data_IF_737986556860
#
_entry.id   IF_737986556860
#
_cell.length_a   1.000
_cell.length_b   1.000
_cell.length_c   1.000
_cell.angle_alpha   90.00
_cell.angle_beta   90.00
_cell.angle_gamma   90.00
#
_symmetry.space_group_name_H-M   'P 1'
#
loop_
_entity.id
_entity.type
_entity.pdbx_description
1 polymer ?
#
# COMPACT_ATOMS: atom_id res chain seq x y z
N UNK A 1 -5.15 -4.53 16.72
CA UNK A 1 -4.94 -4.03 14.72
C UNK A 1 -3.15 -4.93 14.39
N UNK A 2 -3.76 -4.99 13.31
CA UNK A 2 -2.11 -5.31 12.73
C UNK A 2 -1.89 -4.43 11.87
N UNK A 3 -0.67 -4.83 11.38
CA UNK A 3 -0.09 -3.67 10.98
C UNK A 3 0.86 -4.24 9.71
N UNK A 4 0.99 -3.55 8.53
CA UNK A 4 1.30 -4.57 6.98
C UNK A 4 2.17 -3.30 6.33
N UNK A 5 2.93 -3.70 5.98
CA UNK A 5 3.89 -2.62 5.38
C UNK A 5 4.43 -3.21 3.59
N UNK A 6 4.32 -2.24 2.96
CA UNK A 6 4.74 -2.66 1.63
C UNK A 6 5.68 -1.26 1.32
N UNK A 7 6.52 -1.52 0.12
CA UNK A 7 6.93 -1.08 -0.73
C UNK A 7 6.88 -1.10 -1.96
N UNK A 8 6.08 0.27 -2.45
CA UNK A 8 6.00 0.57 -3.88
C UNK A 8 6.47 1.54 -4.30
N UNK A 9 7.34 1.27 -5.60
CA UNK A 9 8.01 1.86 -6.58
C UNK A 9 7.09 2.71 -8.01
N UNK A 10 7.35 3.92 -7.50
CA UNK A 10 5.91 4.40 -8.52
C UNK A 10 7.19 5.94 -9.32
N UNK A 11 6.27 6.20 -10.17
CA UNK A 11 6.13 7.59 -10.94
C UNK A 11 6.81 8.85 -9.80
N UNK A 12 7.48 9.63 -9.84
CA UNK A 12 7.51 10.68 -8.74
C UNK A 12 6.52 11.68 -8.81
N UNK A 13 5.99 11.37 -10.35
CA UNK A 13 4.67 12.26 -10.48
C UNK A 13 3.16 11.66 -9.16
N UNK A 14 3.58 10.30 -8.71
CA UNK A 14 2.42 9.90 -7.83
C UNK A 14 2.20 10.73 -6.35
N UNK A 15 1.23 10.78 -5.89
CA UNK A 15 1.19 11.63 -4.47
C UNK A 15 0.53 10.67 -3.42
N UNK A 16 0.75 11.04 -2.79
CA UNK A 16 0.23 10.33 -1.29
C UNK A 16 -1.20 9.85 -1.34
N UNK A 17 -1.84 11.05 -1.93
CA UNK A 17 -3.01 11.33 -1.51
C UNK A 17 -3.64 9.81 -3.08
N UNK A 18 -2.68 9.73 -4.03
CA UNK A 18 -3.43 8.93 -5.06
C UNK A 18 -3.17 7.46 -4.17
N UNK A 19 -2.08 7.35 -3.47
CA UNK A 19 -2.18 5.92 -2.66
C UNK A 19 -3.29 5.73 -1.52
N UNK A 20 -3.65 6.78 -0.99
CA UNK A 20 -4.32 6.63 0.23
C UNK A 20 -6.09 6.23 -0.61
N UNK A 21 -5.88 7.00 -1.53
CA UNK A 21 -7.03 7.21 -2.28
C UNK A 21 -7.46 5.91 -2.90
N UNK A 22 -6.26 5.12 -3.58
CA UNK A 22 -6.66 3.65 -3.98
C UNK A 22 -7.00 2.97 -2.78
N UNK A 23 -6.36 2.74 -2.11
CA UNK A 23 -6.49 2.29 -0.94
C UNK A 23 -7.86 1.89 -0.17
N UNK A 24 -8.33 3.43 0.12
CA UNK A 24 -9.35 3.37 0.65
C UNK A 24 -10.69 2.92 -0.13
N UNK A 25 -10.47 2.64 -1.37
CA UNK A 25 -11.31 2.40 -2.38
C UNK A 25 -11.52 0.97 -2.28
N UNK A 26 -10.23 0.23 -2.21
CA UNK A 26 -10.24 -0.85 -2.38
C UNK A 26 -10.89 -1.77 -1.16
N UNK A 27 -10.44 -1.11 0.34
CA UNK A 27 -10.59 -2.19 1.31
C UNK A 27 -11.10 -0.82 2.36
N UNK A 28 -12.51 -0.95 2.36
CA UNK A 28 -13.45 0.05 3.19
C UNK A 28 -13.38 -0.01 4.75
N UNK A 29 -13.39 -1.90 5.16
CA UNK A 29 -14.14 -2.47 6.51
C UNK A 29 -13.29 -2.46 7.09
N UNK A 30 -11.94 -2.90 7.03
CA UNK A 30 -10.91 -3.22 7.80
C UNK A 30 -9.46 -2.24 7.62
N UNK A 31 -9.44 -1.53 6.73
CA UNK A 31 -8.46 -0.60 6.24
C UNK A 31 -8.77 0.57 7.24
N UNK A 32 -8.01 0.90 8.31
CA UNK A 32 -8.23 1.84 9.31
C UNK A 32 -6.62 3.32 9.12
N UNK A 33 -5.75 2.84 8.42
CA UNK A 33 -4.69 4.08 8.07
C UNK A 33 -3.82 3.76 7.45
N UNK A 34 -3.53 4.29 6.50
CA UNK A 34 -2.40 4.18 5.60
C UNK A 34 -1.32 5.45 5.16
N UNK A 35 0.02 4.91 5.68
CA UNK A 35 0.95 5.98 6.51
C UNK A 35 1.79 5.78 4.98
N UNK A 36 2.85 6.73 4.81
CA UNK A 36 4.14 6.56 4.01
C UNK A 36 5.10 7.14 5.17
N UNK A 37 5.95 6.18 5.73
CA UNK A 37 6.66 6.26 6.70
C UNK A 37 8.48 6.39 6.73
N UNK A 38 8.93 6.29 4.77
CA UNK A 38 10.07 6.43 3.94
C UNK A 38 9.98 6.51 2.68
N UNK A 39 10.67 7.47 1.82
CA UNK A 39 10.68 7.84 0.59
C UNK A 39 12.16 7.69 0.45
N UNK A 40 12.30 7.39 -1.02
CA UNK A 40 13.74 6.64 -1.60
C UNK A 40 13.96 7.13 -3.13
N UNK A 41 14.63 7.74 -3.34
CA UNK A 41 15.30 8.19 -4.61
C UNK A 41 16.36 7.59 -5.30
N UNK A 42 16.82 7.06 -5.71
CA UNK A 42 17.97 6.21 -6.20
C UNK A 42 18.10 5.78 -8.11
N UNK A 43 18.95 5.68 -8.43
CA UNK A 43 19.30 5.49 -9.27
C UNK A 43 18.56 4.33 -10.10
N UNK A 44 18.83 3.06 -8.53
CA UNK A 44 18.62 1.87 -8.37
C UNK A 44 17.21 1.16 -9.36
N UNK A 45 16.29 2.51 -9.14
CA UNK A 45 14.90 2.42 -9.48
C UNK A 45 14.65 3.03 -10.19
N UNK A 46 15.48 3.39 -10.95
CA UNK A 46 15.09 3.65 -12.28
C UNK A 46 14.84 5.32 -13.11
N UNK A 47 15.12 6.01 -13.70
CA UNK A 47 14.52 7.56 -14.08
C UNK A 47 13.39 7.58 -13.58
N UNK A 48 13.17 8.72 -12.70
CA UNK A 48 11.79 9.46 -13.15
C UNK A 48 11.30 8.62 -11.64
N UNK A 49 11.62 7.66 -10.78
CA UNK A 49 10.81 6.80 -9.94
C UNK A 49 11.79 7.27 -8.58
N UNK A 50 10.42 6.63 -7.34
CA UNK A 50 10.38 6.36 -6.28
C UNK A 50 10.18 5.74 -5.61
N UNK A 51 10.63 5.33 -4.59
CA UNK A 51 10.02 4.66 -3.84
C UNK A 51 9.68 4.90 -2.38
N UNK A 52 8.06 4.33 -1.90
CA UNK A 52 7.11 4.62 -0.94
C UNK A 52 7.15 3.33 -0.25
N UNK A 53 8.00 3.86 1.29
CA UNK A 53 7.31 2.27 2.28
C UNK A 53 6.34 3.03 2.79
N UNK A 54 4.83 2.44 2.40
CA UNK A 54 4.02 2.29 3.13
C UNK A 54 3.38 1.07 4.22
N UNK A 55 2.61 1.97 5.45
CA UNK A 55 2.15 1.16 6.18
C UNK A 55 1.11 1.34 6.21
N UNK A 56 -0.10 -0.28 5.93
CA UNK A 56 -0.95 -0.58 6.43
C UNK A 56 -1.44 -0.82 7.73
N UNK A 57 -2.77 -0.07 8.77
CA UNK A 57 -3.18 -0.73 10.02
C UNK A 57 -4.77 -1.10 9.45
N UNK A 58 -4.48 -2.47 9.82
CA UNK A 58 -5.70 -3.18 9.66
C UNK A 58 -6.50 -3.80 11.16
N UNK A 59 -7.85 -3.64 10.53
CA UNK A 59 -8.45 -3.88 12.21
C UNK A 59 -10.10 -4.70 11.72
N UNK A 60 -10.30 -5.35 12.88
CA UNK A 60 -11.85 -6.23 11.80
C UNK A 60 -12.49 -6.02 13.38
N UNK A 61 -13.77 -5.00 13.67
CA UNK A 61 -14.37 -4.45 14.66
C UNK A 61 -15.13 -5.81 15.68
N UNK A 62 -15.66 -6.26 14.51
CA UNK A 62 -16.55 -7.56 15.07
C UNK A 62 -16.00 -8.68 15.35
N UNK A 63 -14.90 -8.97 14.30
CA UNK A 63 -14.03 -10.53 14.80
C UNK A 63 -12.18 -10.39 14.73
N UNK A 64 -11.84 -11.30 15.13
CA UNK A 64 -10.44 -11.54 15.16
C UNK A 64 -9.81 -11.71 13.52
N UNK A 65 -8.95 -10.54 13.13
CA UNK A 65 -8.00 -11.11 11.79
C UNK A 65 -7.40 -12.34 11.73
N UNK A 66 -7.61 -13.44 10.71
CA UNK A 66 -6.86 -13.87 10.43
C UNK A 66 -6.00 -14.09 9.31
N UNK A 67 -4.92 -14.92 9.28
CA UNK A 67 -3.71 -14.69 8.21
C UNK A 67 -4.30 -14.25 6.76
N UNK A 68 -5.38 -15.27 6.77
CA UNK A 68 -5.98 -15.43 5.57
C UNK A 68 -6.92 -14.29 5.04
N UNK A 69 -7.47 -13.22 5.85
CA UNK A 69 -8.33 -12.16 5.57
C UNK A 69 -6.93 -11.43 5.03
N UNK A 70 -5.82 -11.55 6.16
CA UNK A 70 -4.74 -10.63 6.13
C UNK A 70 -4.47 -10.53 4.80
N UNK A 71 -3.49 -11.75 4.20
CA UNK A 71 -3.31 -12.11 3.27
C UNK A 71 -4.11 -11.24 1.98
N UNK A 72 -5.43 -12.15 1.67
CA UNK A 72 -6.05 -11.74 0.61
C UNK A 72 -6.58 -10.16 0.72
N UNK A 73 -6.12 -9.42 1.49
CA UNK A 73 -6.51 -8.42 1.38
C UNK A 73 -5.62 -7.51 1.54
N UNK A 74 -4.27 -7.80 1.38
CA UNK A 74 -2.74 -7.11 1.12
C UNK A 74 -2.56 -7.32 -0.37
N UNK A 75 -3.43 -8.76 -0.86
CA UNK A 75 -3.14 -9.59 -2.18
C UNK A 75 -4.15 -8.07 -3.01
N UNK A 76 -5.44 -7.88 -2.70
CA UNK A 76 -6.18 -7.05 -3.19
C UNK A 76 -5.70 -5.39 -3.69
N UNK A 77 -4.81 -4.88 -2.34
CA UNK A 77 -4.17 -3.96 -2.50
C UNK A 77 -3.16 -3.67 -3.44
N UNK A 78 -2.33 -4.61 -3.20
CA UNK A 78 -1.16 -4.65 -4.57
C UNK A 78 -1.65 -4.70 -5.92
N UNK A 79 -2.79 -5.37 -6.24
CA UNK A 79 -3.00 -5.61 -7.35
C UNK A 79 -4.10 -4.42 -7.83
N UNK A 80 -4.64 -3.62 -7.10
CA UNK A 80 -4.97 -2.12 -7.38
C UNK A 80 -4.29 -1.10 -7.64
N UNK A 81 -2.82 -1.54 -6.55
CA UNK A 81 -1.96 -0.34 -6.62
C UNK A 81 -1.14 -0.32 -8.37
N UNK A 82 -1.04 -1.61 -8.53
CA UNK A 82 -0.13 -2.31 -9.84
C UNK A 82 -1.19 -1.53 -10.81
N UNK A 83 -2.47 -2.08 -10.95
CA UNK A 83 -2.93 -1.52 -11.79
C UNK A 83 -3.70 -0.43 -11.83
N UNK A 84 -3.61 0.20 -11.09
CA UNK A 84 -4.09 1.81 -11.06
C UNK A 84 -3.03 3.18 -11.33
N UNK A 85 -1.93 3.15 -10.37
CA UNK A 85 -0.81 3.72 -10.15
C UNK A 85 0.63 2.71 -10.56
N UNK A 86 0.28 1.67 -11.65
CA UNK A 86 1.78 1.18 -12.52
C UNK A 86 2.75 0.77 -10.81
N UNK A 87 2.59 0.42 -10.21
CA UNK A 87 3.68 0.52 -8.97
C UNK A 87 4.29 -0.80 -9.37
N UNK A 88 5.32 -0.93 -8.93
CA UNK A 88 6.00 -2.13 -9.05
C UNK A 88 6.33 -2.27 -7.07
N UNK A 89 5.59 -3.34 -6.95
CA UNK A 89 5.66 -3.73 -5.33
C UNK A 89 7.29 -4.90 -5.22
N UNK A 90 7.55 -4.25 -4.37
CA UNK A 90 8.71 -4.70 -2.98
C UNK A 90 8.15 -4.93 -1.63
N UNK A 91 8.65 -6.47 -0.94
CA UNK A 91 7.88 -6.92 -0.08
C UNK A 91 9.16 -7.00 0.92
#
# INVERSE_FOLDING_TARGET
LFRSDLSLVLDQSVTLQAIQRVAEQTEKAILKNVSVFDVYVGKNLGEGKKSYSVSFILQDENQTLTDKVIDATMDRLITRFEKELNAIIRK
#
